data_IF_329336099817
#
_entry.id   IF_329336099817
#
_cell.length_a   1.000
_cell.length_b   1.000
_cell.length_c   1.000
_cell.angle_alpha   90.00
_cell.angle_beta   90.00
_cell.angle_gamma   90.00
#
_symmetry.space_group_name_H-M   'P 1'
#
loop_
_entity.id
_entity.type
_entity.pdbx_description
1 polymer ?
#
# COMPACT_ATOMS: atom_id res chain seq x y z
N UNK A 1 11.71 -50.60 -34.53
CA UNK A 1 11.65 -50.14 -32.85
C UNK A 1 12.13 -48.52 -33.06
N UNK A 2 12.00 -47.32 -32.61
CA UNK A 2 12.05 -46.13 -32.98
C UNK A 2 12.28 -45.27 -31.49
N UNK A 3 13.84 -45.79 -31.41
CA UNK A 3 14.33 -45.04 -30.32
C UNK A 3 14.73 -43.39 -30.58
N UNK A 4 14.36 -42.72 -31.55
CA UNK A 4 14.44 -41.50 -31.80
C UNK A 4 12.87 -41.06 -31.41
N UNK A 5 11.82 -42.24 -31.44
CA UNK A 5 10.34 -41.55 -30.74
C UNK A 5 10.42 -41.56 -29.27
N UNK A 6 11.31 -42.23 -28.59
CA UNK A 6 11.01 -42.22 -27.03
C UNK A 6 11.79 -41.01 -26.36
N UNK A 7 13.11 -41.28 -26.77
CA UNK A 7 13.84 -40.49 -25.67
C UNK A 7 14.07 -39.14 -26.60
N UNK A 8 14.34 -38.77 -27.64
CA UNK A 8 14.56 -37.52 -28.57
C UNK A 8 13.13 -36.44 -28.30
N UNK A 9 12.59 -37.30 -28.92
CA UNK A 9 10.72 -36.42 -28.74
C UNK A 9 10.76 -35.81 -27.37
N UNK A 10 10.80 -36.61 -26.36
CA UNK A 10 10.65 -36.05 -25.52
C UNK A 10 11.44 -34.32 -24.11
N UNK A 11 12.84 -34.82 -24.88
CA UNK A 11 13.82 -33.58 -24.71
C UNK A 11 13.89 -32.68 -25.25
N UNK A 12 13.46 -32.98 -26.38
CA UNK A 12 13.40 -31.49 -27.26
C UNK A 12 12.00 -30.83 -27.25
N UNK A 13 10.70 -31.83 -26.84
CA UNK A 13 9.73 -30.78 -26.19
C UNK A 13 9.92 -30.22 -24.94
N UNK A 14 10.85 -30.37 -23.94
CA UNK A 14 10.81 -29.72 -23.02
C UNK A 14 11.88 -28.81 -23.24
N UNK A 15 12.99 -28.76 -24.31
CA UNK A 15 14.33 -27.92 -24.73
C UNK A 15 12.83 -26.71 -25.32
N UNK A 16 12.17 -26.78 -25.76
CA UNK A 16 11.43 -26.07 -26.63
C UNK A 16 9.73 -25.24 -25.71
N UNK A 17 9.91 -25.83 -24.72
CA UNK A 17 8.67 -25.13 -23.85
C UNK A 17 9.79 -24.17 -22.83
N UNK A 18 9.68 -23.08 -23.35
CA UNK A 18 9.95 -22.24 -22.97
C UNK A 18 8.46 -21.35 -22.21
N UNK A 19 8.53 -22.07 -21.01
CA UNK A 19 7.55 -21.72 -20.57
C UNK A 19 7.13 -20.12 -20.19
N UNK A 20 6.31 -19.66 -21.30
CA UNK A 20 6.20 -18.22 -21.54
C UNK A 20 5.21 -18.32 -19.82
N UNK A 21 5.67 -17.47 -19.49
CA UNK A 21 4.68 -17.11 -18.05
C UNK A 21 3.53 -16.59 -17.89
N UNK A 22 2.59 -17.17 -17.12
CA UNK A 22 1.75 -17.64 -17.69
C UNK A 22 0.31 -16.04 -17.31
N UNK A 23 1.09 -15.30 -16.76
CA UNK A 23 0.88 -14.17 -16.89
C UNK A 23 1.39 -12.73 -17.41
N UNK A 24 1.44 -13.34 -19.14
CA UNK A 24 2.18 -12.18 -19.82
C UNK A 24 0.87 -11.09 -20.01
N UNK A 25 -0.31 -11.33 -19.31
CA UNK A 25 -1.32 -10.37 -20.28
C UNK A 25 -2.32 -10.12 -18.66
N UNK A 26 -2.96 -9.17 -18.63
CA UNK A 26 -3.79 -8.71 -17.44
C UNK A 26 -4.78 -7.92 -18.36
N UNK A 27 -5.81 -8.78 -17.56
CA UNK A 27 -7.42 -8.01 -17.91
C UNK A 27 -7.59 -6.72 -17.05
N UNK A 28 -8.12 -5.66 -17.85
CA UNK A 28 -8.01 -4.42 -17.21
C UNK A 28 -9.77 -4.73 -16.21
N UNK A 29 -9.62 -4.23 -15.15
CA UNK A 29 -11.21 -4.39 -14.16
C UNK A 29 -11.99 -3.46 -14.82
N UNK A 30 -11.53 -2.41 -15.16
CA UNK A 30 -12.86 -1.66 -15.64
C UNK A 30 -13.14 -1.69 -17.71
N UNK A 31 -12.34 -1.73 -18.04
CA UNK A 31 -12.40 -2.27 -19.48
C UNK A 31 -12.38 -3.39 -19.94
N UNK A 32 -12.16 -4.27 -19.10
CA UNK A 32 -12.26 -5.51 -19.78
C UNK A 32 -11.15 -5.86 -20.97
N UNK A 33 -9.84 -4.99 -21.01
CA UNK A 33 -9.12 -4.94 -21.84
C UNK A 33 -7.63 -5.77 -21.41
N UNK A 34 -7.13 -6.15 -22.64
CA UNK A 34 -5.74 -7.44 -22.34
C UNK A 34 -5.04 -6.36 -22.65
N UNK A 35 -3.95 -6.08 -21.38
CA UNK A 35 -2.60 -5.45 -21.52
C UNK A 35 -1.75 -6.42 -20.59
N UNK A 36 -0.44 -6.34 -21.59
CA UNK A 36 0.74 -6.64 -21.34
C UNK A 36 1.32 -6.33 -19.93
N UNK A 37 1.96 -7.31 -18.85
CA UNK A 37 2.24 -7.43 -17.77
C UNK A 37 3.01 -5.89 -17.77
N UNK A 38 4.45 -5.73 -18.65
CA UNK A 38 5.52 -5.76 -18.57
C UNK A 38 5.50 -3.70 -18.50
N UNK A 39 4.25 -3.64 -19.76
CA UNK A 39 3.50 -2.33 -20.12
C UNK A 39 3.43 -1.34 -18.57
N UNK A 40 2.71 -2.38 -17.75
CA UNK A 40 1.72 -2.13 -16.65
C UNK A 40 2.96 -2.09 -15.51
N UNK A 41 3.73 -2.88 -15.25
CA UNK A 41 4.79 -2.67 -14.39
C UNK A 41 6.02 -1.09 -14.70
N UNK A 42 5.77 -1.43 -16.08
CA UNK A 42 7.07 0.08 -16.39
C UNK A 42 6.08 1.57 -15.95
N UNK A 43 4.62 0.91 -16.33
CA UNK A 43 3.43 2.38 -16.05
C UNK A 43 3.32 2.60 -14.26
N UNK A 44 4.23 2.01 -13.26
CA UNK A 44 4.17 1.60 -11.81
C UNK A 44 2.28 0.94 -11.62
N UNK A 45 2.31 -0.02 -12.14
CA UNK A 45 1.20 -0.72 -12.07
C UNK A 45 -0.24 0.38 -12.22
N UNK A 46 -0.18 1.01 -13.44
CA UNK A 46 -1.18 1.64 -13.39
C UNK A 46 -1.38 1.19 -15.27
N UNK A 47 -2.87 1.29 -15.53
CA UNK A 47 -3.09 0.23 -16.71
C UNK A 47 -3.25 1.45 -17.93
N UNK A 48 -2.40 1.23 -18.68
CA UNK A 48 -2.32 2.89 -20.11
C UNK A 48 -3.77 2.13 -20.31
N UNK A 49 -4.25 3.64 -20.62
CA UNK A 49 -5.59 3.77 -21.62
C UNK A 49 -6.73 4.19 -20.43
N UNK A 50 -6.67 3.06 -19.23
CA UNK A 50 -7.86 3.18 -18.74
C UNK A 50 -7.60 3.87 -17.22
N UNK A 51 -6.12 4.17 -16.92
CA UNK A 51 -5.84 4.88 -15.73
C UNK A 51 -6.07 3.93 -14.55
N UNK A 52 -6.03 2.89 -14.54
CA UNK A 52 -6.92 1.96 -13.40
C UNK A 52 -5.52 1.88 -12.52
N UNK A 53 -5.56 1.92 -11.62
CA UNK A 53 -4.68 2.17 -10.77
C UNK A 53 -4.71 0.64 -9.58
N UNK A 54 -3.67 -0.31 -10.18
CA UNK A 54 -3.52 -1.69 -9.66
C UNK A 54 -2.68 -1.68 -8.56
N UNK A 55 -2.92 -2.72 -7.46
CA UNK A 55 -2.27 -3.09 -6.24
C UNK A 55 -0.95 -3.21 -6.45
N UNK A 56 0.01 -2.36 -5.79
CA UNK A 56 1.15 -2.34 -6.04
C UNK A 56 2.29 -2.94 -4.40
N UNK A 57 2.82 -3.89 -4.70
CA UNK A 57 3.90 -4.66 -3.63
C UNK A 57 4.45 -3.01 -2.67
N UNK A 58 4.50 -3.84 -1.76
CA UNK A 58 5.48 -2.96 -0.94
C UNK A 58 6.80 -2.64 -1.18
N UNK A 59 7.51 -3.77 -1.70
CA UNK A 59 9.15 -3.73 -2.20
C UNK A 59 8.83 -2.45 -3.54
N UNK A 60 7.66 -2.65 -4.64
CA UNK A 60 7.89 -1.85 -5.77
C UNK A 60 7.60 -0.47 -5.36
N UNK A 61 6.69 -0.09 -4.09
CA UNK A 61 6.15 1.00 -3.76
C UNK A 61 7.64 1.85 -3.05
N UNK A 62 8.00 0.98 -2.17
CA UNK A 62 9.51 1.97 -1.51
C UNK A 62 10.38 1.91 -2.38
N UNK A 63 10.96 1.39 -3.96
CA UNK A 63 11.13 1.68 -4.75
C UNK A 63 10.82 2.71 -5.96
N UNK A 64 9.68 2.62 -5.78
CA UNK A 64 8.93 4.21 -6.50
C UNK A 64 9.46 5.47 -5.81
N UNK A 65 9.60 5.66 -4.32
CA UNK A 65 9.62 6.62 -3.68
C UNK A 65 11.13 7.26 -3.27
N UNK A 66 11.62 6.14 -2.89
CA UNK A 66 13.00 6.53 -2.82
C UNK A 66 14.06 6.58 -3.50
N UNK A 67 15.01 7.89 -3.26
CA UNK A 67 15.83 8.25 -4.22
C UNK A 67 17.03 6.70 -4.54
N UNK A 68 17.43 7.22 -5.92
CA UNK A 68 18.01 5.41 -6.49
C UNK A 68 17.92 4.36 -6.20
N UNK A 69 16.68 4.29 -5.68
CA UNK A 69 15.45 3.25 -5.27
C UNK A 69 16.29 2.38 -3.89
N UNK A 70 16.70 2.88 -2.99
CA UNK A 70 17.90 3.00 -1.84
C UNK A 70 17.46 2.92 -0.45
N UNK A 71 16.99 2.56 0.22
CA UNK A 71 16.36 2.34 2.05
C UNK A 71 17.16 1.53 2.66
N UNK A 72 17.61 1.78 4.37
CA UNK A 72 17.34 1.01 5.09
C UNK A 72 16.50 0.07 5.79
N UNK A 73 15.82 -0.74 5.53
CA UNK A 73 15.15 -1.39 6.26
C UNK A 73 14.93 -1.79 7.40
N UNK A 74 13.84 -1.27 8.68
CA UNK A 74 13.46 -0.77 9.85
C UNK A 74 13.14 -2.29 10.12
N UNK A 75 13.95 -2.57 10.94
CA UNK A 75 13.52 -4.16 11.99
C UNK A 75 12.17 -3.62 12.99
N UNK A 76 11.33 -4.19 12.92
CA UNK A 76 9.91 -4.18 13.56
C UNK A 76 10.01 -5.19 15.05
N UNK A 77 10.10 -4.83 15.99
CA UNK A 77 9.65 -5.93 17.14
C UNK A 77 9.00 -7.10 16.85
N UNK A 78 9.56 -8.12 17.24
CA UNK A 78 8.55 -9.69 17.74
C UNK A 78 7.15 -9.64 18.19
N UNK A 79 6.18 -10.34 17.79
CA UNK A 79 4.98 -10.27 18.67
C UNK A 79 4.52 -11.88 18.63
N UNK A 80 3.69 -12.30 19.27
CA UNK A 80 3.44 -13.38 19.35
C UNK A 80 2.43 -13.59 18.55
N UNK A 81 2.39 -14.64 17.66
CA UNK A 81 2.17 -15.26 15.89
C UNK A 81 0.55 -15.86 16.14
N UNK A 82 0.45 -16.75 17.59
CA UNK A 82 -0.94 -17.14 17.54
C UNK A 82 -1.44 -17.05 18.89
N UNK A 83 -1.57 -16.20 19.82
CA UNK A 83 -1.61 -16.19 21.16
C UNK A 83 -3.30 -16.58 21.24
N UNK A 84 -4.14 -16.38 20.63
CA UNK A 84 -5.72 -17.01 20.68
C UNK A 84 -5.64 -18.27 20.43
N UNK A 85 -4.55 -19.04 19.71
CA UNK A 85 -4.66 -20.31 18.76
C UNK A 85 -6.08 -20.06 17.92
N UNK A 86 -6.14 -19.30 17.01
CA UNK A 86 -7.33 -19.05 16.46
C UNK A 86 -7.46 -20.11 15.30
N UNK A 87 -8.78 -20.40 14.85
CA UNK A 87 -8.90 -21.24 13.85
C UNK A 87 -10.58 -21.57 13.31
N UNK A 88 -10.58 -21.07 12.11
CA UNK A 88 -11.57 -21.84 11.36
C UNK A 88 -11.60 -22.65 10.43
N UNK A 89 -11.95 -22.93 9.64
CA UNK A 89 -11.42 -24.17 8.69
C UNK A 89 -10.37 -24.06 8.38
N UNK A 90 -9.28 -23.15 8.55
CA UNK A 90 -7.80 -23.58 8.49
C UNK A 90 -7.09 -23.02 9.93
N UNK A 91 -6.02 -23.44 10.69
CA UNK A 91 -5.09 -22.73 11.59
C UNK A 91 -4.85 -21.56 11.32
N UNK A 92 -4.67 -20.73 11.47
CA UNK A 92 -4.13 -19.17 11.77
C UNK A 92 -2.47 -19.04 11.39
N UNK A 93 -1.85 -20.25 11.97
CA UNK A 93 -0.61 -20.08 11.95
C UNK A 93 -0.37 -20.82 10.25
N UNK A 94 -1.03 -21.66 9.97
CA UNK A 94 -1.05 -21.69 7.91
C UNK A 94 -1.32 -20.50 7.47
N UNK A 95 -2.11 -19.84 7.59
CA UNK A 95 -2.52 -18.83 6.60
C UNK A 95 -1.17 -17.29 6.89
N UNK A 96 -0.74 -17.62 7.93
CA UNK A 96 0.69 -17.10 7.89
C UNK A 96 1.62 -16.93 7.34
N UNK A 97 1.62 -18.36 7.38
CA UNK A 97 3.03 -19.32 6.34
C UNK A 97 2.64 -18.89 5.20
N UNK A 98 1.36 -19.13 4.95
CA UNK A 98 0.94 -18.98 3.12
C UNK A 98 1.30 -17.75 2.53
N UNK A 99 0.89 -16.71 3.25
CA UNK A 99 1.21 -14.97 3.33
C UNK A 99 2.41 -14.75 3.19
N UNK A 100 3.46 -15.43 3.91
CA UNK A 100 4.73 -14.75 4.09
C UNK A 100 5.37 -15.87 2.77
N UNK A 101 4.80 -16.63 2.58
CA UNK A 101 5.49 -17.44 1.20
C UNK A 101 4.75 -17.10 -0.33
N UNK A 102 3.71 -16.20 -0.13
CA UNK A 102 3.55 -15.80 -1.40
C UNK A 102 4.08 -13.97 -1.18
N UNK A 103 3.93 -13.69 0.09
CA UNK A 103 4.49 -12.17 -0.51
C UNK A 103 6.01 -11.67 -0.17
N UNK A 104 6.57 -12.89 0.86
CA UNK A 104 8.07 -12.56 1.00
C UNK A 104 8.32 -11.41 2.33
N UNK A 105 6.95 -10.87 2.70
CA UNK A 105 7.12 -10.22 3.72
C UNK A 105 6.75 -11.02 5.39
N UNK A 106 7.12 -10.16 6.64
CA UNK A 106 7.41 -11.10 7.78
C UNK A 106 5.69 -10.67 7.99
N UNK A 107 5.17 -9.87 7.65
CA UNK A 107 3.82 -9.25 8.25
C UNK A 107 3.21 -8.20 7.02
N UNK A 108 1.90 -8.01 7.34
CA UNK A 108 1.73 -6.75 6.32
C UNK A 108 2.10 -5.35 6.19
N UNK A 109 2.77 -4.84 6.84
CA UNK A 109 3.76 -3.52 6.83
C UNK A 109 4.73 -3.92 6.80
N UNK A 110 5.58 -2.97 5.27
CA UNK A 110 6.76 -3.01 5.20
C UNK A 110 8.08 -1.52 5.56
N UNK A 111 8.55 -1.84 6.40
CA UNK A 111 9.31 0.22 7.16
C UNK A 111 10.53 0.28 5.96
N UNK A 112 10.93 1.43 5.71
CA UNK A 112 11.90 2.08 5.37
C UNK A 112 12.39 2.89 5.69
N UNK A 113 13.41 3.52 5.63
CA UNK A 113 14.28 4.51 5.82
C UNK A 113 15.04 4.92 5.43
N UNK A 114 14.63 6.26 4.34
CA UNK A 114 15.79 6.42 2.88
C UNK A 114 15.57 8.02 2.69
N UNK A 115 16.35 8.51 1.71
CA UNK A 115 15.78 9.38 0.65
C UNK A 115 14.38 9.75 -0.28
N UNK A 116 14.11 11.05 0.11
CA UNK A 116 13.28 11.29 -1.26
C UNK A 116 13.53 12.46 -1.23
N UNK A 117 14.07 12.81 -2.33
CA UNK A 117 14.32 14.46 -3.39
C UNK A 117 15.43 14.75 -2.26
N UNK A 118 16.06 13.98 -1.71
CA UNK A 118 17.28 14.33 -0.86
C UNK A 118 16.97 14.83 0.87
N UNK A 119 15.87 14.93 0.96
CA UNK A 119 15.23 14.33 2.07
C UNK A 119 15.22 13.44 3.05
N UNK A 120 15.69 13.44 4.50
CA UNK A 120 15.47 12.14 5.12
C UNK A 120 13.68 11.57 5.03
N UNK A 121 13.62 10.40 5.42
CA UNK A 121 12.13 9.99 5.48
C UNK A 121 12.25 8.52 5.75
N UNK A 122 10.55 8.22 6.78
CA UNK A 122 10.42 6.92 7.11
C UNK A 122 9.05 6.82 6.03
N UNK A 123 9.05 5.59 5.86
CA UNK A 123 8.24 5.26 4.53
C UNK A 123 7.81 4.06 5.35
N UNK A 124 6.38 3.73 5.43
CA UNK A 124 5.57 2.78 5.81
C UNK A 124 4.59 2.11 4.57
N UNK A 125 4.66 1.20 4.10
CA UNK A 125 3.86 0.13 3.03
C UNK A 125 2.72 -0.70 3.79
N UNK A 126 1.70 -0.42 3.70
CA UNK A 126 0.76 -1.61 4.15
C UNK A 126 0.49 -2.30 2.57
N UNK A 127 0.86 -3.46 3.07
CA UNK A 127 0.47 -4.34 1.54
C UNK A 127 -0.58 -5.80 1.70
N UNK A 128 -1.58 -5.03 0.36
CA UNK A 128 -2.93 -5.88 0.73
C UNK A 128 -2.53 -7.38 -0.02
N UNK A 129 -1.59 -7.99 -0.51
CA UNK A 129 -1.18 -9.56 -0.74
C UNK A 129 -0.79 -10.17 0.61
N UNK A 130 -0.89 -9.56 1.56
CA UNK A 130 -0.77 -10.00 2.64
C UNK A 130 -1.85 -10.01 3.34
N UNK A 131 -2.82 -11.18 3.50
CA UNK A 131 -4.00 -11.03 4.42
C UNK A 131 -4.86 -9.92 4.13
N UNK A 132 -4.60 -9.29 2.78
CA UNK A 132 -5.83 -8.38 2.36
C UNK A 132 -5.32 -6.84 3.38
N UNK A 133 -3.76 -6.64 3.91
CA UNK A 133 -3.39 -5.94 4.42
C UNK A 133 -4.05 -5.83 5.66
N UNK A 134 -4.49 -6.85 6.48
CA UNK A 134 -5.48 -6.27 7.72
C UNK A 134 -4.20 -6.18 9.15
N UNK A 135 -4.84 -5.16 9.80
CA UNK A 135 -4.19 -4.06 10.71
C UNK A 135 -4.31 -6.01 12.31
N UNK A 136 -3.29 -6.17 12.13
CA UNK A 136 -2.99 -7.38 13.13
C UNK A 136 -1.84 -6.72 14.20
N UNK A 137 -1.45 -7.57 15.47
CA UNK A 137 -0.32 -6.76 16.31
C UNK A 137 1.10 -6.81 15.55
N UNK A 138 1.13 -7.30 14.75
CA UNK A 138 2.47 -7.32 13.91
C UNK A 138 2.34 -5.97 13.07
N UNK A 139 1.69 -5.52 12.22
CA UNK A 139 1.11 -4.71 11.17
C UNK A 139 1.27 -3.32 12.10
N UNK A 140 0.26 -3.74 13.46
CA UNK A 140 0.13 -2.37 14.66
C UNK A 140 1.60 -2.08 14.90
N UNK A 141 2.25 -2.84 15.30
CA UNK A 141 3.73 -3.00 16.22
C UNK A 141 4.81 -2.34 15.00
N UNK A 142 5.06 -2.44 13.31
CA UNK A 142 5.03 -1.61 12.44
C UNK A 142 4.90 -0.64 12.00
N UNK A 143 3.62 -0.13 12.39
CA UNK A 143 2.86 1.16 12.04
C UNK A 143 3.86 2.38 13.07
N UNK A 144 3.52 1.37 14.78
CA UNK A 144 4.08 2.26 15.39
C UNK A 144 5.65 2.53 15.31
N UNK A 145 6.69 1.45 15.21
CA UNK A 145 7.78 1.09 15.03
C UNK A 145 8.30 2.74 14.03
N UNK A 146 7.15 2.66 12.74
CA UNK A 146 7.79 3.68 12.28
C UNK A 146 7.60 5.36 12.35
N UNK A 147 6.38 5.30 13.06
CA UNK A 147 6.14 6.96 13.47
C UNK A 147 7.22 7.37 14.79
N UNK A 148 7.66 6.11 15.63
CA UNK A 148 8.78 6.78 16.76
C UNK A 148 9.96 6.65 15.98
N UNK A 149 10.40 5.79 15.05
CA UNK A 149 11.90 5.82 14.14
C UNK A 149 11.59 7.81 13.17
N UNK A 150 10.53 8.02 13.32
CA UNK A 150 10.43 9.04 12.15
C UNK A 150 10.42 10.77 13.56
N UNK A 151 9.93 9.87 14.35
CA UNK A 151 9.88 10.65 15.83
C UNK A 151 11.65 11.47 16.29
N UNK A 152 12.55 9.73 16.61
CA UNK A 152 13.75 9.62 16.36
C UNK A 152 14.74 10.09 15.88
N UNK A 153 14.01 10.55 14.62
CA UNK A 153 15.35 10.78 13.28
C UNK A 153 14.85 11.79 12.88
N UNK A 154 13.94 12.46 13.80
CA UNK A 154 13.19 14.06 13.48
C UNK A 154 12.70 14.40 11.55
N UNK A 155 12.18 13.14 11.19
CA UNK A 155 11.58 13.43 9.56
C UNK A 155 10.43 13.05 9.83
N UNK A 156 10.20 13.25 8.29
CA UNK A 156 8.42 13.36 8.03
C UNK A 156 7.99 11.63 7.89
N UNK A 157 6.56 10.92 8.64
CA UNK A 157 6.40 9.96 8.32
C UNK A 157 5.30 9.52 7.05
N UNK A 158 5.77 8.82 5.88
CA UNK A 158 4.78 8.73 5.11
C UNK A 158 4.17 7.53 5.19
N UNK A 159 2.86 7.18 5.02
CA UNK A 159 1.97 5.66 5.30
C UNK A 159 1.82 5.48 3.77
N UNK A 160 1.61 4.43 3.11
CA UNK A 160 0.88 3.64 2.00
C UNK A 160 -0.07 2.64 2.55
N UNK A 161 -1.50 3.12 3.41
CA UNK A 161 -1.97 2.58 3.41
C UNK A 161 -2.98 1.67 2.26
N UNK A 162 -3.08 0.44 2.50
CA UNK A 162 -4.05 -0.49 2.06
C UNK A 162 -4.08 -1.67 2.76
N UNK A 163 -5.38 -1.69 2.86
CA UNK A 163 -6.00 -3.19 4.39
C UNK A 163 -7.99 -3.24 3.88
N UNK A 164 -8.13 -3.96 4.39
CA UNK A 164 -9.51 -4.62 4.49
C UNK A 164 -9.85 -4.13 5.84
N UNK A 165 -9.16 -3.98 6.66
CA UNK A 165 -9.59 -3.54 8.20
C UNK A 165 -8.68 -4.12 8.88
N UNK A 166 -9.42 -4.48 10.46
CA UNK A 166 -8.69 -5.55 11.68
C UNK A 166 -8.72 -6.82 11.14
N UNK A 167 -7.52 -7.33 11.62
CA UNK A 167 -7.24 -8.71 11.15
C UNK A 167 -8.17 -9.64 12.10
N UNK A 168 -9.21 -10.78 11.76
CA UNK A 168 -10.13 -11.10 12.33
C UNK A 168 -9.71 -12.38 13.42
N UNK A 169 -8.47 -12.92 12.77
CA UNK A 169 -7.77 -13.85 13.65
C UNK A 169 -7.19 -13.45 15.11
N UNK A 170 -7.16 -12.37 14.96
CA UNK A 170 -6.38 -11.64 16.37
C UNK A 170 -7.72 -11.02 17.00
N UNK A 171 -8.43 -11.21 16.70
CA UNK A 171 -9.59 -10.26 17.92
C UNK A 171 -9.09 -9.70 18.36
N UNK A 172 -9.69 -9.34 19.45
CA UNK A 172 -9.97 -7.91 20.58
C UNK A 172 -8.23 -7.59 20.16
N UNK A 173 -6.72 -7.93 20.36
CA UNK A 173 -5.70 -7.83 19.82
C UNK A 173 -5.28 -6.70 19.03
N UNK A 174 -6.54 -7.34 17.51
CA UNK A 174 -6.22 -6.64 16.10
C UNK A 174 -6.55 -5.03 16.58
N UNK A 175 -7.97 -5.19 16.99
CA UNK A 175 -8.43 -3.86 17.76
C UNK A 175 -7.32 -3.03 18.48
N UNK A 176 -6.92 -3.46 19.71
CA UNK A 176 -6.47 -3.08 20.66
C UNK A 176 -4.83 -2.03 19.97
N UNK A 177 -4.43 -2.30 18.49
CA UNK A 177 -3.78 -1.36 17.59
C UNK A 177 -4.01 -0.25 17.17
N UNK A 178 -5.57 -0.50 17.44
CA UNK A 178 -6.08 1.48 16.99
C UNK A 178 -5.29 2.16 17.85
N UNK A 179 -5.99 2.02 19.31
CA UNK A 179 -5.12 2.97 20.59
C UNK A 179 -3.89 3.07 20.39
N UNK A 180 -3.11 2.47 20.83
CA UNK A 180 -1.46 2.21 20.22
C UNK A 180 -1.03 2.73 19.46
N UNK A 181 -1.61 2.42 17.73
CA UNK A 181 -1.07 3.75 17.26
C UNK A 181 -1.48 5.61 16.87
N UNK A 182 -2.74 5.24 17.61
CA UNK A 182 -2.80 6.62 17.84
C UNK A 182 -1.99 7.54 18.89
N UNK A 183 -2.02 6.62 19.87
CA UNK A 183 -0.82 7.05 20.85
C UNK A 183 0.32 7.26 20.10
N UNK A 184 0.88 6.53 19.14
CA UNK A 184 2.49 6.90 18.34
C UNK A 184 2.28 7.66 17.16
N UNK A 185 0.84 8.51 16.90
CA UNK A 185 0.81 9.54 16.18
C UNK A 185 1.18 10.84 17.00
N UNK A 186 0.40 10.35 18.45
CA UNK A 186 0.90 11.72 18.85
C UNK A 186 1.95 12.34 19.14
N UNK A 187 2.92 11.13 19.77
CA UNK A 187 4.58 11.26 19.69
C UNK A 187 4.99 12.22 18.57
N UNK A 188 4.44 11.56 17.33
CA UNK A 188 5.56 12.05 16.23
C UNK A 188 5.22 13.52 15.83
N UNK A 189 3.66 13.74 16.35
CA UNK A 189 2.97 15.21 16.66
C UNK A 189 3.73 16.14 17.08
N UNK A 190 4.10 15.81 18.27
CA UNK A 190 4.99 16.42 19.44
C UNK A 190 6.61 16.84 19.23
N UNK A 191 7.13 16.22 17.78
CA UNK A 191 8.17 16.37 17.21
C UNK A 191 8.10 17.44 16.04
N UNK A 192 6.87 17.73 15.86
CA UNK A 192 6.62 18.68 14.50
C UNK A 192 6.79 18.51 13.64
N UNK A 193 6.54 16.81 13.24
CA UNK A 193 7.31 16.33 11.86
C UNK A 193 5.80 15.83 11.07
N UNK A 194 6.06 16.22 9.70
CA UNK A 194 4.23 15.95 9.12
C UNK A 194 4.58 14.15 8.88
N UNK A 195 3.02 13.77 9.34
CA UNK A 195 2.78 12.36 9.44
C UNK A 195 1.61 12.55 8.01
N UNK A 196 2.01 12.30 6.75
CA UNK A 196 1.70 12.36 5.69
C UNK A 196 1.04 10.89 5.09
N UNK A 197 -0.15 10.41 4.82
CA UNK A 197 -1.16 9.24 4.52
C UNK A 197 -1.40 9.14 2.91
N UNK A 198 -1.15 8.12 2.53
CA UNK A 198 -1.61 8.22 1.14
C UNK A 198 -2.49 6.46 0.77
N UNK A 199 -3.80 7.22 0.75
CA UNK A 199 -5.09 6.28 0.93
C UNK A 199 -5.31 5.16 -0.12
N UNK A 200 -4.69 3.95 -0.74
CA UNK A 200 -4.84 3.28 -1.78
C UNK A 200 -5.83 2.03 -1.85
N UNK A 201 -6.08 1.57 -2.90
CA UNK A 201 -7.22 0.43 -3.20
C UNK A 201 -7.01 -0.71 -2.36
N UNK A 202 -8.32 -1.15 -1.90
CA UNK A 202 -8.76 -0.22 -1.07
C UNK A 202 -8.36 0.34 0.45
N UNK A 203 -8.74 1.04 1.31
CA UNK A 203 -8.65 0.98 2.95
C UNK A 203 -9.95 1.00 3.46
N UNK A 204 -10.10 0.78 4.50
CA UNK A 204 -11.12 0.41 4.83
C UNK A 204 -10.97 -0.45 6.23
N UNK A 205 -12.30 -0.24 6.99
CA UNK A 205 -12.75 -0.64 8.27
C UNK A 205 -11.64 0.08 9.75
N UNK A 206 -11.11 -0.71 10.87
CA UNK A 206 -10.32 -0.53 11.79
C UNK A 206 -9.07 0.49 11.37
N UNK A 207 -8.97 0.29 10.08
CA UNK A 207 -7.07 1.03 9.19
C UNK A 207 -8.08 2.02 9.39
N UNK A 208 -9.08 2.81 8.94
CA UNK A 208 -9.37 4.11 8.14
C UNK A 208 -10.24 4.40 10.02
N UNK A 209 -10.51 3.71 10.41
CA UNK A 209 -11.17 4.45 11.89
C UNK A 209 -9.56 4.62 12.62
N UNK A 210 -8.75 4.55 12.37
CA UNK A 210 -7.43 4.49 13.12
C UNK A 210 -6.30 5.76 12.21
N UNK A 211 -5.41 4.81 12.06
CA UNK A 211 -3.82 5.42 12.02
C UNK A 211 -4.21 6.19 10.32
N UNK A 212 -4.91 5.56 9.51
CA UNK A 212 -4.70 5.99 8.32
C UNK A 212 -5.46 7.45 8.47
N UNK A 213 -6.47 7.96 9.02
CA UNK A 213 -7.13 9.22 9.29
C UNK A 213 -6.58 9.90 10.28
N UNK A 214 -5.33 9.56 10.70
CA UNK A 214 -4.65 10.74 11.66
C UNK A 214 -3.48 11.21 10.54
N UNK A 215 -3.17 11.21 9.93
CA UNK A 215 -2.35 11.82 9.02
C UNK A 215 -2.45 13.90 9.19
N UNK A 216 -1.71 14.84 8.90
CA UNK A 216 -1.93 15.91 8.54
C UNK A 216 -2.03 15.97 7.34
N UNK A 217 -1.53 15.16 6.70
CA UNK A 217 -2.89 15.69 4.66
C UNK A 217 -2.66 14.15 4.42
N UNK A 218 -3.98 14.10 3.88
CA UNK A 218 -4.47 12.66 3.27
C UNK A 218 -4.42 13.22 2.03
N UNK A 219 -3.52 11.80 1.12
CA UNK A 219 -3.90 11.51 -0.37
C UNK A 219 -4.39 10.42 -0.89
N UNK A 220 -4.93 10.24 -2.00
CA UNK A 220 -5.72 9.32 -2.11
C UNK A 220 -5.28 9.02 -3.58
N UNK A 221 -4.96 7.81 -4.12
CA UNK A 221 -5.16 7.52 -5.29
C UNK A 221 -6.78 7.04 -6.23
N UNK A 222 -6.34 7.70 -7.45
CA UNK A 222 -7.60 7.99 -8.54
C UNK A 222 -8.58 6.63 -8.43
N UNK A 223 -9.52 6.56 -8.32
CA UNK A 223 -10.89 5.92 -7.85
C UNK A 223 -10.84 4.27 -6.67
N UNK A 224 -9.64 5.07 -6.05
CA UNK A 224 -9.69 3.97 -4.25
C UNK A 224 -10.73 4.01 -4.06
N UNK A 225 -11.16 3.27 -3.07
CA UNK A 225 -12.26 2.59 -1.95
C UNK A 225 -11.69 2.60 -0.97
N UNK A 226 -12.20 3.81 -0.38
CA UNK A 226 -11.58 4.62 1.15
C UNK A 226 -13.02 4.10 2.11
N UNK A 227 -12.83 3.72 3.24
CA UNK A 227 -14.77 4.10 3.65
C UNK A 227 -14.46 3.27 5.35
N UNK A 228 -15.35 2.68 6.28
CA UNK A 228 -15.16 2.13 6.97
C UNK A 228 -15.78 1.13 7.16
N UNK A 229 -17.34 1.28 6.94
CA UNK A 229 -18.11 0.08 6.09
C UNK A 229 -17.99 -0.02 4.60
N UNK A 230 -17.67 -1.31 3.81
CA UNK A 230 -17.91 -1.86 2.73
C UNK A 230 -19.28 -1.02 1.81
N UNK A 231 -19.80 -0.56 0.66
CA UNK A 231 -20.66 0.01 0.27
C UNK A 231 -21.64 -1.60 0.47
N UNK A 232 -21.79 -2.16 0.17
CA UNK A 232 -22.76 -3.45 0.14
C UNK A 232 -23.14 -3.33 2.04
N UNK A 233 -22.54 -3.63 2.75
CA UNK A 233 -22.76 -3.75 3.75
C UNK A 233 -23.66 -2.10 4.47
N UNK A 234 -23.41 -1.69 4.15
CA UNK A 234 -24.29 0.22 4.08
C UNK A 234 -25.14 -0.49 3.46
N UNK A 235 -25.54 -0.47 2.71
CA UNK A 235 -27.00 -0.64 1.62
C UNK A 235 -27.79 -1.59 2.00
N UNK A 236 -26.95 -2.69 2.32
CA UNK A 236 -27.71 -4.00 3.42
C UNK A 236 -28.46 -3.59 4.39
N UNK A 237 -27.37 -2.83 5.80
CA UNK A 237 -28.29 -1.84 6.62
C UNK A 237 -29.16 -0.98 6.67
N UNK A 238 -29.19 -0.26 5.38
CA UNK A 238 -30.24 1.18 5.40
C UNK A 238 -31.02 1.08 4.59
N UNK A 239 -31.04 -0.21 4.00
CA UNK A 239 -32.10 -1.00 2.93
C UNK A 239 -32.11 0.44 1.44
N UNK A 240 -31.13 1.38 1.75
CA UNK A 240 -30.87 2.10 0.52
C UNK A 240 -29.78 1.98 -0.57
N UNK A 241 -29.53 2.62 -1.63
CA UNK A 241 -28.76 2.59 -2.82
C UNK A 241 -27.54 3.86 -2.39
N UNK A 242 -26.34 3.79 -2.14
CA UNK A 242 -25.71 4.75 -2.38
C UNK A 242 -25.71 5.87 -3.28
N UNK A 243 -24.83 6.98 -3.14
CA UNK A 243 -24.89 7.53 -4.47
C UNK A 243 -23.98 7.08 -4.82
N UNK A 244 -23.81 7.52 -6.28
CA UNK A 244 -22.62 7.20 -7.87
C UNK A 244 -21.96 7.35 -7.08
N UNK A 245 -20.32 6.61 -6.85
CA UNK A 245 -18.94 7.28 -6.23
C UNK A 245 -19.05 7.16 -5.03
N UNK A 246 -19.92 7.01 -3.95
CA UNK A 246 -19.70 6.79 -2.68
C UNK A 246 -18.51 6.24 -2.08
N UNK A 247 -18.04 6.54 -1.81
CA UNK A 247 -16.25 6.13 -0.88
C UNK A 247 -15.65 6.13 -1.70
N UNK A 248 -15.50 6.36 -2.80
CA UNK A 248 -14.40 6.53 -4.61
C UNK A 248 -13.56 8.33 -3.66
N UNK A 249 -12.56 7.90 -4.07
CA UNK A 249 -11.43 8.83 -3.63
C UNK A 249 -12.17 10.20 -4.30
N UNK A 250 -12.66 10.36 -5.17
CA UNK A 250 -13.04 11.92 -5.80
C UNK A 250 -13.74 12.22 -5.49
N UNK A 251 -14.79 11.09 -4.91
CA UNK A 251 -16.11 11.47 -4.12
C UNK A 251 -15.81 12.18 -2.85
N UNK A 252 -14.99 11.64 -2.23
CA UNK A 252 -14.27 11.75 -0.53
C UNK A 252 -13.47 13.22 -0.82
N UNK A 253 -12.93 13.40 -2.24
CA UNK A 253 -12.25 14.69 -2.14
C UNK A 253 -13.28 15.93 -2.29
N UNK A 254 -14.34 15.57 -3.12
CA UNK A 254 -15.59 16.61 -3.29
C UNK A 254 -16.25 17.16 -1.87
N UNK A 255 -16.03 15.93 -0.64
CA UNK A 255 -16.43 16.04 0.45
C UNK A 255 -15.94 16.66 1.46
N UNK A 256 -14.40 16.62 1.21
CA UNK A 256 -13.38 17.43 2.52
C UNK A 256 -12.93 16.10 3.50
N UNK A 257 -12.79 14.62 2.80
CA UNK A 257 -12.19 13.72 4.00
C UNK A 257 -11.26 13.48 3.31
N UNK A 258 -10.57 14.27 2.32
CA UNK A 258 -8.91 13.87 1.91
C UNK A 258 -8.72 15.08 0.86
N UNK A 259 -7.69 15.22 1.09
CA UNK A 259 -6.62 17.01 1.11
C UNK A 259 -6.70 16.88 -0.79
N UNK A 260 -6.42 15.75 -1.09
CA UNK A 260 -5.82 15.82 -3.15
C UNK A 260 -6.18 14.39 -3.29
N UNK A 261 -6.15 14.45 -4.47
CA UNK A 261 -6.77 12.95 -5.55
C UNK A 261 -5.16 13.16 -6.40
N UNK A 262 -4.41 12.28 -5.95
CA UNK A 262 -2.84 12.18 -7.05
C UNK A 262 -2.68 11.11 -7.59
N UNK A 263 -2.56 10.87 -9.08
CA UNK A 263 -1.93 10.21 -9.77
C UNK A 263 -0.59 9.68 -9.80
N UNK A 264 -0.85 7.94 -9.77
CA UNK A 264 0.65 8.10 -8.71
C UNK A 264 2.11 8.08 -9.45
N UNK A 265 2.40 8.43 -10.74
CA UNK A 265 3.26 9.21 -11.40
C UNK A 265 3.96 10.21 -10.50
N UNK A 266 2.87 10.76 -10.23
CA UNK A 266 2.87 12.42 -9.86
C UNK A 266 3.09 12.40 -7.91
N UNK A 267 2.89 11.07 -7.46
CA UNK A 267 2.91 11.02 -5.98
C UNK A 267 4.00 11.29 -5.09
N UNK A 268 5.46 10.80 -5.85
CA UNK A 268 6.80 10.55 -5.63
C UNK A 268 7.07 12.52 -5.33
N UNK A 269 6.74 13.25 -6.64
CA UNK A 269 6.80 14.86 -6.64
C UNK A 269 5.97 15.41 -5.04
N UNK A 270 5.12 15.30 -5.43
CA UNK A 270 3.55 15.58 -4.60
C UNK A 270 4.36 15.59 -2.79
N UNK A 271 4.45 14.07 -2.51
CA UNK A 271 4.86 13.77 -1.31
C UNK A 271 6.41 14.75 -1.01
N UNK A 272 7.14 14.48 -2.17
CA UNK A 272 8.52 15.70 -1.70
C UNK A 272 8.19 17.02 -1.18
N UNK A 273 7.10 17.80 -2.25
CA UNK A 273 7.22 19.07 -1.83
C UNK A 273 6.38 19.08 -0.55
N UNK A 274 5.23 18.39 -0.21
CA UNK A 274 4.80 18.83 0.92
C UNK A 274 5.36 18.63 1.82
N UNK A 275 6.39 17.55 2.46
CA UNK A 275 7.67 17.03 3.39
C UNK A 275 8.33 19.29 3.21
N UNK A 276 8.92 18.88 2.13
CA UNK A 276 9.87 20.58 2.22
C UNK A 276 8.80 21.27 2.59
N UNK A 277 7.75 21.55 2.17
CA UNK A 277 6.89 22.67 2.87
C UNK A 277 6.75 22.66 4.14
N UNK A 278 6.03 21.43 4.60
CA UNK A 278 5.55 21.03 6.16
C UNK A 278 6.70 21.14 7.57
N UNK A 279 7.85 21.10 6.68
CA UNK A 279 9.44 21.06 7.53
C UNK A 279 10.01 22.18 7.48
N UNK A 280 9.47 23.33 6.86
CA UNK A 280 10.21 24.39 6.47
C UNK A 280 11.57 24.17 6.09
N UNK A 281 11.90 23.33 5.33
CA UNK A 281 13.28 22.52 5.03
C UNK A 281 13.83 24.07 3.54
N UNK A 282 14.68 24.36 3.39
CA UNK A 282 15.67 25.15 2.61
C UNK A 282 14.93 24.35 1.16
N UNK A 283 14.32 25.20 0.07
CA UNK A 283 14.12 24.74 -1.12
C UNK A 283 15.96 24.22 -2.02
N UNK A 284 16.28 23.12 -1.27
CA UNK A 284 17.46 21.78 -2.51
C UNK A 284 17.03 22.79 -4.01
N UNK A 285 18.50 22.84 -4.57
CA UNK A 285 18.79 23.51 -5.74
C UNK A 285 17.85 22.63 -6.54
N UNK A 286 16.29 22.66 -7.18
CA UNK A 286 15.05 21.64 -7.32
C UNK A 286 15.37 22.33 -9.13
N UNK A 287 16.17 21.40 -10.23
CA UNK A 287 16.36 21.34 -11.51
C UNK A 287 14.92 21.74 -11.75
N UNK A 288 14.19 22.95 -12.21
CA UNK A 288 13.26 23.36 -12.25
C UNK A 288 12.98 22.91 -13.75
N UNK A 289 11.95 21.43 -13.40
CA UNK A 289 11.36 21.21 -15.06
C UNK A 289 10.00 20.50 -14.64
N UNK A 290 8.98 21.58 -14.38
CA UNK A 290 7.66 21.91 -14.66
C UNK A 290 7.12 22.95 -15.54
N UNK A 291 7.21 22.08 -16.74
CA UNK A 291 6.21 22.46 -17.65
C UNK A 291 4.30 22.69 -17.08
N UNK A 292 4.13 23.42 -16.75
CA UNK A 292 2.57 22.97 -16.52
C UNK A 292 1.84 22.37 -17.92
N UNK A 293 0.57 21.87 -17.80
CA UNK A 293 -0.05 21.39 -18.93
C UNK A 293 -0.56 22.66 -19.74
N UNK A 294 -0.49 22.68 -20.52
CA UNK A 294 -1.70 24.12 -21.49
C UNK A 294 -2.89 23.80 -20.69
N UNK A 295 -3.78 25.03 -20.82
CA UNK A 295 -4.78 24.87 -20.27
C UNK A 295 -5.37 24.35 -21.90
N UNK A 296 -6.38 23.76 -21.66
CA UNK A 296 -7.58 22.78 -22.33
C UNK A 296 -8.53 23.81 -22.98
#
# INVERSE_FOLDING_TARGET
MNWISNVVRPKIRSILRREVPENLWIKCPETGQLVFYKDVEANQFVIPGSNYHMRMSAAARLKSIFDNETWFDIAVPEVSLDPLKFRDERRYLDRLKDARSKTGLKDAVKLGYGKLDEFAVVVGVQDFDFMGGSLGMAAGEAVIKGLETAAEKTCPFVLFAASGGARMQEGILSLMQMPRTTIAVQKLHETRKPYIVVLTNPTTGGVTASYAMLGDVHIAEPGALIGFAGPRVIEQTIREKLPDGFQKAEYLLAHGMVDMVVHRRDLRATIARLCRLLTKAPAGAAKAQYSLPAPA
#
